data_IF_537642519191
#
_entry.id   IF_537642519191
#
_cell.length_a   1.000
_cell.length_b   1.000
_cell.length_c   1.000
_cell.angle_alpha   90.00
_cell.angle_beta   90.00
_cell.angle_gamma   90.00
#
_symmetry.space_group_name_H-M   'P 1'
#
loop_
_entity.id
_entity.type
_entity.pdbx_description
1 polymer ?
#
# COMPACT_ATOMS: atom_id res chain seq x y z
N UNK A 1 -39.61 -50.47 -47.15
CA UNK A 1 -39.95 -48.96 -47.34
C UNK A 1 -39.68 -48.55 -45.61
N UNK A 2 -38.68 -48.85 -44.99
CA UNK A 2 -38.37 -48.21 -43.42
C UNK A 2 -38.29 -46.91 -43.37
N UNK A 3 -39.42 -46.36 -42.59
CA UNK A 3 -39.26 -44.75 -41.70
C UNK A 3 -38.43 -44.93 -40.31
N UNK A 4 -37.31 -44.27 -40.64
CA UNK A 4 -36.72 -44.07 -39.33
C UNK A 4 -36.75 -42.67 -39.10
N UNK A 5 -37.17 -42.50 -38.06
CA UNK A 5 -37.61 -41.41 -37.00
C UNK A 5 -35.97 -41.02 -36.42
N UNK A 6 -35.70 -39.96 -36.56
CA UNK A 6 -34.70 -39.53 -35.39
C UNK A 6 -35.49 -38.58 -34.41
N UNK A 7 -35.17 -38.86 -33.16
CA UNK A 7 -35.86 -37.79 -31.92
C UNK A 7 -34.53 -37.50 -31.77
N UNK A 8 -34.55 -36.13 -31.79
CA UNK A 8 -33.56 -35.20 -31.39
C UNK A 8 -33.79 -34.49 -29.93
N UNK A 9 -32.88 -35.11 -29.10
CA UNK A 9 -33.29 -34.49 -27.57
C UNK A 9 -32.25 -33.38 -27.00
N UNK A 10 -32.32 -32.67 -27.32
CA UNK A 10 -32.49 -31.21 -27.07
C UNK A 10 -32.14 -30.83 -25.40
N UNK A 11 -30.57 -31.18 -25.17
CA UNK A 11 -30.07 -31.10 -24.29
C UNK A 11 -29.62 -29.64 -23.66
N UNK A 12 -30.77 -28.88 -22.53
CA UNK A 12 -30.70 -27.43 -22.33
C UNK A 12 -29.83 -27.65 -20.90
N UNK A 13 -28.53 -26.92 -21.29
CA UNK A 13 -27.60 -26.70 -20.28
C UNK A 13 -28.10 -25.80 -19.88
N UNK A 14 -28.60 -25.34 -18.72
CA UNK A 14 -28.57 -24.00 -17.39
C UNK A 14 -27.48 -23.89 -17.20
N UNK A 15 -26.47 -23.01 -18.07
CA UNK A 15 -25.57 -22.15 -17.35
C UNK A 15 -26.26 -21.15 -16.08
N UNK A 16 -26.30 -21.70 -14.88
CA UNK A 16 -26.42 -20.91 -13.58
C UNK A 16 -25.41 -20.26 -13.80
N UNK A 17 -25.23 -18.80 -13.95
CA UNK A 17 -24.67 -18.04 -13.87
C UNK A 17 -24.39 -17.51 -12.50
N UNK A 18 -23.53 -17.93 -11.88
CA UNK A 18 -23.25 -17.65 -10.40
C UNK A 18 -22.87 -16.07 -10.56
N UNK A 19 -23.91 -14.78 -9.99
CA UNK A 19 -23.36 -13.63 -10.11
C UNK A 19 -23.09 -13.61 -9.05
N UNK A 20 -21.48 -13.84 -8.63
CA UNK A 20 -21.71 -13.00 -7.12
C UNK A 20 -21.77 -11.73 -7.13
N UNK A 21 -22.96 -11.77 -6.37
CA UNK A 21 -23.53 -10.32 -6.14
C UNK A 21 -22.55 -10.01 -4.81
N UNK A 22 -21.37 -9.27 -5.16
CA UNK A 22 -20.02 -8.74 -4.13
C UNK A 22 -21.28 -7.53 -3.44
N UNK A 23 -21.12 -7.99 -1.95
CA UNK A 23 -22.27 -6.55 -1.36
C UNK A 23 -21.09 -6.10 -1.01
N UNK A 24 -22.01 -4.19 -1.50
CA UNK A 24 -21.43 -3.04 -1.48
C UNK A 24 -21.65 -2.15 -0.30
N UNK A 25 -20.70 -1.22 0.29
CA UNK A 25 -20.64 -0.42 1.36
C UNK A 25 -20.43 0.52 1.37
N UNK A 26 -21.19 1.51 0.59
CA UNK A 26 -21.10 2.96 0.99
C UNK A 26 -20.72 3.49 2.39
N UNK A 27 -19.78 4.05 2.10
CA UNK A 27 -19.34 4.71 3.43
C UNK A 27 -20.50 5.50 4.20
N UNK A 28 -20.84 6.94 2.95
CA UNK A 28 -22.03 7.73 3.34
C UNK A 28 -23.08 7.34 4.00
N UNK A 29 -23.47 6.06 4.04
CA UNK A 29 -24.63 4.90 4.18
C UNK A 29 -24.09 4.81 5.70
N UNK A 30 -22.99 5.41 6.05
CA UNK A 30 -22.60 4.55 7.41
C UNK A 30 -22.38 6.11 7.84
N UNK A 31 -22.37 7.10 7.55
CA UNK A 31 -22.48 8.82 8.05
C UNK A 31 -21.09 9.54 8.04
N UNK A 32 -20.10 9.14 6.98
CA UNK A 32 -19.07 9.84 6.16
C UNK A 32 -19.95 11.19 5.76
N UNK A 33 -19.18 11.98 5.49
CA UNK A 33 -19.67 12.99 4.61
C UNK A 33 -18.84 13.37 3.92
N UNK A 34 -17.69 13.26 3.81
CA UNK A 34 -16.91 13.37 2.30
C UNK A 34 -16.58 14.85 2.23
N UNK A 35 -16.71 15.55 2.97
CA UNK A 35 -17.03 16.72 2.61
C UNK A 35 -15.36 17.47 3.39
N UNK A 36 -13.61 16.95 3.39
CA UNK A 36 -12.79 17.13 3.65
C UNK A 36 -12.02 17.38 4.40
N UNK A 37 -13.32 17.87 5.34
CA UNK A 37 -13.04 18.69 7.09
C UNK A 37 -13.16 17.68 8.26
N UNK A 38 -14.36 16.93 7.87
CA UNK A 38 -15.54 16.04 9.37
C UNK A 38 -14.20 15.16 9.25
N UNK A 39 -13.64 14.72 10.65
CA UNK A 39 -12.90 13.04 10.30
C UNK A 39 -14.25 12.28 10.63
N UNK A 40 -13.82 11.35 9.33
CA UNK A 40 -14.91 10.33 8.75
C UNK A 40 -14.22 8.60 9.31
N UNK A 41 -13.25 8.88 10.00
CA UNK A 41 -12.70 7.68 10.21
C UNK A 41 -13.85 6.62 11.29
N UNK A 42 -14.73 7.18 11.71
CA UNK A 42 -15.43 6.10 12.38
C UNK A 42 -16.40 5.57 11.41
N UNK A 43 -16.70 6.32 11.06
CA UNK A 43 -18.05 5.83 10.07
C UNK A 43 -17.35 4.87 8.55
N UNK A 44 -16.41 5.35 8.51
CA UNK A 44 -15.33 4.35 7.43
C UNK A 44 -14.66 3.05 8.28
N UNK A 45 -14.58 3.23 9.37
CA UNK A 45 -14.15 1.79 9.85
C UNK A 45 -15.62 0.77 10.43
N UNK A 46 -16.70 1.64 10.83
CA UNK A 46 -18.13 0.82 11.18
C UNK A 46 -18.33 0.29 9.50
N UNK A 47 -17.93 0.97 8.32
CA UNK A 47 -18.69 0.00 7.26
C UNK A 47 -17.23 -0.72 6.76
N UNK A 48 -16.16 -0.98 6.89
CA UNK A 48 -15.23 -1.57 7.20
C UNK A 48 -15.19 -3.36 7.93
N UNK A 49 -15.70 -3.00 9.19
CA UNK A 49 -16.19 -3.67 9.87
C UNK A 49 -17.85 -4.60 10.04
N UNK A 50 -18.20 -4.21 9.63
CA UNK A 50 -19.64 -4.82 8.86
C UNK A 50 -19.45 -5.31 7.47
N UNK A 51 -18.65 -4.91 6.58
CA UNK A 51 -18.02 -5.57 5.46
C UNK A 51 -17.64 -6.55 5.86
N UNK A 52 -16.65 -7.41 6.40
CA UNK A 52 -15.99 -8.07 6.89
C UNK A 52 -16.83 -9.19 7.73
N UNK A 53 -17.28 -8.47 9.18
CA UNK A 53 -18.46 -9.62 9.77
C UNK A 53 -20.07 -9.99 8.85
N UNK A 54 -20.09 -9.67 7.61
CA UNK A 54 -20.85 -10.34 6.60
C UNK A 54 -19.89 -11.07 5.59
N UNK A 55 -18.91 -11.47 5.94
CA UNK A 55 -18.34 -12.34 5.33
C UNK A 55 -17.26 -11.44 4.01
N UNK A 56 -17.17 -10.21 4.08
CA UNK A 56 -16.68 -9.67 2.87
C UNK A 56 -17.43 -8.90 1.69
N UNK A 57 -16.50 -8.12 0.76
CA UNK A 57 -17.66 -7.18 -0.14
C UNK A 57 -15.99 -6.10 -0.29
N UNK A 58 -16.95 -5.11 -0.82
CA UNK A 58 -16.66 -3.90 -1.10
C UNK A 58 -17.04 -2.46 -0.45
N UNK A 59 -15.96 -1.86 0.36
CA UNK A 59 -16.24 -0.40 0.52
C UNK A 59 -15.92 0.50 -0.36
N UNK A 60 -16.72 1.24 -0.50
CA UNK A 60 -16.71 1.91 -1.53
C UNK A 60 -16.99 3.37 -0.90
N UNK A 61 -16.00 4.20 -1.35
CA UNK A 61 -15.84 5.56 -1.29
C UNK A 61 -16.15 6.61 -2.66
N UNK A 62 -17.52 6.95 -2.42
CA UNK A 62 -18.36 7.62 -3.67
C UNK A 62 -17.11 8.79 -4.26
N UNK A 63 -17.90 8.95 -6.22
CA UNK A 63 -17.17 9.93 -6.68
C UNK A 63 -17.45 11.30 -6.15
N UNK A 64 -16.23 12.15 -6.22
CA UNK A 64 -15.87 13.66 -6.31
C UNK A 64 -16.22 14.15 -4.40
N UNK A 65 -16.14 13.03 -3.45
CA UNK A 65 -15.87 13.71 -2.20
C UNK A 65 -14.16 13.49 -2.23
N UNK A 66 -14.23 14.30 -0.23
CA UNK A 66 -13.13 13.99 -0.03
C UNK A 66 -13.68 13.34 1.42
N UNK A 67 -13.07 12.03 1.67
CA UNK A 67 -12.79 11.48 3.53
C UNK A 67 -11.82 12.45 3.98
N UNK A 68 -11.81 13.12 5.01
CA UNK A 68 -10.50 13.35 5.79
C UNK A 68 -10.88 12.15 7.22
N UNK A 69 -9.63 11.92 7.45
CA UNK A 69 -9.93 10.67 8.32
C UNK A 69 -8.47 10.34 8.88
N UNK A 70 -9.30 10.32 10.85
CA UNK A 70 -7.76 9.74 11.34
C UNK A 70 -7.49 8.24 10.98
N UNK A 71 -6.86 7.48 11.79
CA UNK A 71 -6.47 5.75 11.72
C UNK A 71 -7.88 5.00 11.31
N UNK A 72 -7.36 4.22 10.38
CA UNK A 72 -8.39 3.48 10.20
C UNK A 72 -7.66 1.91 10.16
N UNK A 73 -8.17 0.57 10.51
CA UNK A 73 -8.29 -0.84 10.69
C UNK A 73 -8.55 -2.03 9.76
N UNK A 74 -7.80 -1.80 8.37
CA UNK A 74 -8.07 -3.06 7.98
C UNK A 74 -8.71 -4.25 8.53
N UNK A 75 -9.87 -5.09 7.65
CA UNK A 75 -10.09 -6.53 8.22
C UNK A 75 -10.15 -7.61 6.92
N UNK A 76 -10.46 -8.63 7.32
CA UNK A 76 -10.19 -9.75 6.27
C UNK A 76 -11.45 -9.42 5.27
N UNK A 77 -11.35 -10.31 4.32
CA UNK A 77 -12.15 -10.30 2.72
C UNK A 77 -12.72 -9.25 3.11
N UNK A 78 -11.79 -7.78 2.75
CA UNK A 78 -12.67 -6.39 2.55
C UNK A 78 -11.92 -5.86 0.92
N UNK A 79 -12.18 -5.43 0.40
CA UNK A 79 -11.88 -4.48 -0.94
C UNK A 79 -12.32 -3.28 -0.43
N UNK A 80 -11.05 -1.99 0.02
CA UNK A 80 -11.87 -0.53 -0.46
C UNK A 80 -11.82 -0.25 -1.64
N UNK A 81 -12.52 0.38 -2.13
CA UNK A 81 -12.84 0.50 -3.55
C UNK A 81 -13.17 2.65 -3.63
N UNK A 82 -11.80 3.00 -4.90
CA UNK A 82 -12.06 4.17 -4.72
C UNK A 82 -12.59 4.33 -5.94
N UNK A 83 -13.58 5.22 -5.93
CA UNK A 83 -14.25 5.68 -7.32
C UNK A 83 -13.94 6.94 -8.03
N UNK A 84 -13.70 7.28 -9.35
CA UNK A 84 -13.11 8.25 -9.66
C UNK A 84 -13.06 9.52 -9.03
N UNK A 85 -12.21 10.34 -9.07
CA UNK A 85 -12.35 11.80 -8.29
C UNK A 85 -12.33 11.82 -6.63
N UNK A 86 -12.70 10.32 -5.86
CA UNK A 86 -12.79 10.29 -4.42
C UNK A 86 -11.00 10.21 -3.87
N UNK A 87 -11.46 11.27 -2.66
CA UNK A 87 -10.13 11.21 -2.20
C UNK A 87 -10.41 10.99 -0.61
N UNK A 88 -9.46 9.80 0.00
CA UNK A 88 -8.73 9.57 1.53
C UNK A 88 -8.22 10.28 1.49
N UNK A 89 -8.17 11.16 3.04
CA UNK A 89 -7.27 12.85 3.11
C UNK A 89 -6.64 12.04 4.68
N UNK A 90 -5.32 12.10 5.18
CA UNK A 90 -5.18 12.33 6.48
C UNK A 90 -5.55 12.92 7.50
N UNK A 91 -5.72 12.79 8.16
CA UNK A 91 -6.62 13.77 9.32
C UNK A 91 -5.06 14.87 9.86
N UNK A 92 -4.67 15.54 9.79
CA UNK A 92 -3.21 16.63 10.40
C UNK A 92 -3.63 16.68 11.41
N UNK A 93 -4.13 15.96 12.29
CA UNK A 93 -4.12 16.14 13.98
C UNK A 93 -3.17 15.03 14.44
N UNK A 94 -2.16 15.00 14.55
CA UNK A 94 -1.38 14.56 14.90
C UNK A 94 -1.41 13.95 16.16
N UNK A 95 -2.33 14.15 17.24
CA UNK A 95 -2.46 13.42 18.37
C UNK A 95 -3.83 12.13 17.86
N UNK A 96 -4.28 12.01 16.59
CA UNK A 96 -5.05 10.71 16.72
C UNK A 96 -4.28 9.81 16.20
N UNK A 97 -3.06 9.67 16.13
CA UNK A 97 -2.24 8.68 15.20
C UNK A 97 -1.49 8.14 16.96
N UNK A 98 -1.71 7.07 17.63
CA UNK A 98 -1.31 6.79 18.71
C UNK A 98 -0.55 4.73 18.53
N UNK A 99 -0.64 4.66 17.14
CA UNK A 99 -0.04 3.63 16.98
C UNK A 99 1.14 3.19 16.60
N UNK A 100 2.38 3.11 16.63
CA UNK A 100 3.42 2.90 15.81
C UNK A 100 4.02 1.39 14.89
N UNK A 101 4.15 1.75 13.69
CA UNK A 101 4.84 0.38 13.13
C UNK A 101 5.52 -0.20 13.92
N UNK A 102 6.74 0.47 14.30
CA UNK A 102 8.37 0.14 14.71
C UNK A 102 7.82 -0.37 16.57
N UNK A 103 8.67 -0.95 16.62
CA UNK A 103 8.26 -1.98 18.11
C UNK A 103 8.93 -0.77 19.09
N UNK A 104 9.83 0.42 18.42
CA UNK A 104 10.21 1.03 19.98
C UNK A 104 9.53 2.38 19.47
N UNK A 105 8.30 2.45 20.10
CA UNK A 105 7.53 3.67 19.84
C UNK A 105 7.81 4.96 20.66
N UNK A 106 8.71 5.40 19.83
CA UNK A 106 9.50 7.16 19.89
C UNK A 106 8.74 8.18 19.69
N UNK A 107 7.71 7.81 18.26
CA UNK A 107 6.82 9.10 18.19
C UNK A 107 6.79 8.73 16.50
N UNK A 108 8.27 7.90 16.05
CA UNK A 108 8.27 7.79 14.48
C UNK A 108 7.28 6.52 13.94
N UNK A 109 6.82 6.61 12.64
CA UNK A 109 6.12 5.62 11.95
C UNK A 109 5.03 5.57 12.43
N UNK A 110 4.06 6.11 12.55
CA UNK A 110 2.84 6.00 13.06
C UNK A 110 1.86 5.63 11.66
N UNK A 111 0.70 4.60 12.58
CA UNK A 111 0.21 4.36 11.25
C UNK A 111 -1.41 4.58 11.08
N UNK A 112 -1.50 5.25 10.01
CA UNK A 112 -2.80 5.35 9.20
C UNK A 112 -3.76 3.95 8.90
N UNK A 113 -3.27 3.87 7.52
CA UNK A 113 -4.47 2.59 7.12
C UNK A 113 -3.44 1.37 7.82
N UNK A 114 -4.06 0.57 8.31
CA UNK A 114 -3.61 -0.61 9.09
C UNK A 114 -3.93 -1.79 9.01
N UNK A 115 -3.33 -3.17 9.01
CA UNK A 115 -4.17 -4.13 9.23
C UNK A 115 -3.10 -5.11 9.56
N UNK A 116 -3.44 -6.33 10.59
CA UNK A 116 -2.65 -7.33 11.10
C UNK A 116 -3.47 -8.47 10.96
N UNK A 117 -2.62 -9.39 10.54
CA UNK A 117 -2.86 -10.84 10.66
C UNK A 117 -4.11 -11.45 9.76
N UNK A 118 -4.20 -10.20 8.79
CA UNK A 118 -5.40 -10.39 7.76
C UNK A 118 -5.02 -11.36 6.65
N UNK A 119 -6.24 -11.64 6.11
CA UNK A 119 -6.52 -11.93 4.71
C UNK A 119 -7.10 -11.44 3.30
N UNK A 120 -7.16 -11.89 2.17
CA UNK A 120 -7.78 -11.58 1.40
C UNK A 120 -8.24 -9.81 1.04
N UNK A 121 -7.14 -8.91 1.23
CA UNK A 121 -7.25 -7.70 0.81
C UNK A 121 -7.25 -7.06 -0.65
N UNK A 122 -8.41 -5.82 -0.76
CA UNK A 122 -7.94 -4.97 -2.37
C UNK A 122 -8.03 -3.62 -1.79
N UNK A 123 -7.52 -2.87 -2.44
CA UNK A 123 -7.50 -1.71 -2.75
C UNK A 123 -7.28 -1.09 -3.96
N UNK A 124 -8.47 -0.98 -4.34
CA UNK A 124 -8.60 -0.59 -6.04
C UNK A 124 -9.53 0.63 -6.49
N UNK A 125 -9.98 1.14 -7.54
CA UNK A 125 -9.99 2.45 -7.84
C UNK A 125 -9.36 2.97 -8.97
N UNK A 126 -9.72 4.12 -8.96
CA UNK A 126 -9.30 5.32 -9.70
C UNK A 126 -8.72 6.57 -8.66
N UNK A 127 -9.52 6.58 -7.43
CA UNK A 127 -9.40 7.68 -6.49
C UNK A 127 -8.05 7.81 -5.80
N UNK A 128 -8.04 8.77 -5.02
CA UNK A 128 -6.67 9.30 -4.37
C UNK A 128 -6.92 8.61 -2.42
N UNK A 129 -5.61 8.38 -2.51
CA UNK A 129 -5.17 8.22 -1.18
C UNK A 129 -4.37 8.95 -0.92
N UNK A 130 -4.54 9.77 0.18
CA UNK A 130 -3.33 11.41 0.25
C UNK A 130 -3.17 11.75 1.34
N UNK A 131 -1.85 11.09 1.84
CA UNK A 131 -0.97 11.08 3.28
C UNK A 131 -0.94 12.58 3.81
N UNK A 132 -1.56 14.00 3.10
CA UNK A 132 -1.46 15.07 4.08
C UNK A 132 0.12 15.34 4.61
N UNK A 133 0.87 14.63 3.89
CA UNK A 133 2.33 14.87 4.43
C UNK A 133 2.83 16.06 4.65
N UNK A 134 2.31 17.47 3.94
CA UNK A 134 2.87 18.40 4.36
C UNK A 134 2.09 19.06 5.56
N UNK A 135 1.20 18.82 5.87
CA UNK A 135 0.47 19.15 7.11
C UNK A 135 1.16 18.76 8.15
N UNK A 136 2.55 17.54 8.20
CA UNK A 136 3.18 17.20 9.41
C UNK A 136 4.62 17.97 9.44
N UNK A 137 5.01 18.81 8.14
CA UNK A 137 5.89 19.12 8.05
C UNK A 137 5.77 20.87 9.29
N UNK A 138 7.15 21.55 9.15
CA UNK A 138 7.49 22.52 9.36
C UNK A 138 7.86 23.77 8.34
N UNK A 139 7.69 24.79 8.84
CA UNK A 139 7.85 25.48 7.49
C UNK A 139 9.47 25.27 6.64
N UNK A 140 9.51 25.05 5.64
CA UNK A 140 10.66 24.48 4.55
C UNK A 140 11.72 26.03 4.87
N UNK A 141 12.81 25.56 4.77
CA UNK A 141 14.41 26.63 4.92
C UNK A 141 14.35 26.88 3.40
N UNK A 142 15.29 27.87 3.33
CA UNK A 142 14.88 28.68 2.14
C UNK A 142 16.56 27.80 1.19
N UNK A 143 17.33 27.56 2.32
CA UNK A 143 18.69 26.71 2.13
C UNK A 143 18.47 24.78 1.83
N UNK A 144 17.43 24.71 2.37
CA UNK A 144 16.78 23.34 2.86
C UNK A 144 16.09 22.66 1.42
N UNK A 145 16.86 21.27 1.27
CA UNK A 145 15.43 20.66 -0.19
C UNK A 145 14.56 19.61 0.82
N UNK A 146 14.87 19.44 2.66
CA UNK A 146 14.05 19.20 3.14
C UNK A 146 12.92 19.83 3.77
N UNK A 147 11.66 19.25 4.13
CA UNK A 147 10.85 19.66 5.22
C UNK A 147 11.11 19.40 6.51
N UNK A 148 10.93 20.06 7.45
CA UNK A 148 10.96 19.58 9.07
C UNK A 148 9.90 18.85 9.31
N UNK A 149 10.16 18.04 10.02
CA UNK A 149 8.87 17.44 11.13
C UNK A 149 8.24 18.71 12.00
N UNK A 150 7.09 19.15 11.89
CA UNK A 150 6.10 19.72 12.94
C UNK A 150 6.34 19.93 14.34
N UNK A 151 6.76 18.79 15.28
CA UNK A 151 7.39 18.65 16.84
C UNK A 151 8.84 17.69 16.06
N UNK A 152 9.34 18.14 17.69
CA UNK A 152 10.77 17.58 18.04
C UNK A 152 10.65 16.21 17.97
N UNK A 153 9.16 15.71 17.85
CA UNK A 153 8.63 14.12 17.88
C UNK A 153 8.98 13.75 16.47
N UNK A 154 9.00 12.72 15.91
CA UNK A 154 8.57 12.19 14.66
C UNK A 154 7.60 11.59 14.48
N UNK A 155 5.93 12.11 14.55
CA UNK A 155 4.75 11.60 14.85
C UNK A 155 4.01 11.16 13.17
N UNK A 156 4.41 11.27 12.28
CA UNK A 156 4.38 11.03 11.08
C UNK A 156 3.83 9.92 10.68
N UNK A 157 2.78 10.16 10.10
CA UNK A 157 2.40 8.24 9.87
C UNK A 157 2.76 7.72 8.44
N UNK A 158 2.59 6.66 8.23
CA UNK A 158 3.07 6.03 7.39
C UNK A 158 1.29 6.15 6.83
N UNK A 159 1.57 5.76 4.97
CA UNK A 159 0.23 5.49 4.54
C UNK A 159 -1.11 4.29 4.77
N UNK A 160 0.14 3.23 4.59
CA UNK A 160 -0.56 2.10 4.57
C UNK A 160 0.46 0.83 5.42
N UNK A 161 0.18 0.30 6.38
CA UNK A 161 1.02 -0.81 7.15
C UNK A 161 0.13 -1.75 7.13
N UNK A 162 0.62 -2.93 6.57
CA UNK A 162 0.28 -4.34 6.63
C UNK A 162 1.24 -5.20 7.08
N UNK A 163 0.62 -6.05 8.31
CA UNK A 163 1.65 -7.35 8.93
C UNK A 163 1.04 -8.44 9.04
N UNK A 164 1.80 -8.96 8.56
CA UNK A 164 1.36 -10.71 8.64
C UNK A 164 0.26 -10.92 7.39
N UNK A 165 0.18 -10.25 6.36
CA UNK A 165 -0.69 -9.90 5.56
C UNK A 165 -0.87 -10.97 4.56
N UNK A 166 -1.99 -11.72 4.21
CA UNK A 166 -1.85 -12.26 2.90
C UNK A 166 -2.77 -12.11 1.72
N UNK A 167 -2.98 -12.80 0.78
CA UNK A 167 -3.39 -12.04 -0.57
C UNK A 167 -3.90 -10.85 -0.72
N UNK A 168 -2.73 -10.42 -0.80
CA UNK A 168 -3.05 -8.36 -0.97
C UNK A 168 -3.28 -8.21 -2.55
N UNK A 169 -3.58 -7.26 -2.86
CA UNK A 169 -3.85 -6.59 -3.98
C UNK A 169 -4.10 -5.32 -4.00
N UNK A 170 -2.85 -4.43 -4.57
CA UNK A 170 -3.55 -2.85 -4.68
C UNK A 170 -3.22 -2.69 -6.03
N UNK A 171 -4.18 -1.87 -6.46
CA UNK A 171 -4.36 -1.87 -7.92
C UNK A 171 -4.94 0.03 -8.57
N UNK A 172 -4.74 0.58 -9.28
CA UNK A 172 -4.78 1.51 -10.27
C UNK A 172 -5.22 2.70 -9.57
N UNK A 173 -5.41 2.79 -8.21
CA UNK A 173 -5.24 4.14 -7.05
C UNK A 173 -3.86 5.02 -7.54
N UNK A 174 -4.09 6.46 -6.88
CA UNK A 174 -2.87 7.02 -6.60
C UNK A 174 -3.30 6.82 -4.98
N UNK A 175 -1.62 6.98 -4.79
CA UNK A 175 -1.49 7.01 -3.48
C UNK A 175 -0.31 8.19 -3.64
N UNK A 176 -0.38 9.46 -2.45
CA UNK A 176 0.25 10.08 -2.53
C UNK A 176 1.03 11.45 -1.04
N UNK A 177 1.56 11.73 -1.12
CA UNK A 177 1.67 12.87 -0.31
C UNK A 177 1.75 11.96 1.03
N UNK A 178 2.94 10.94 1.04
CA UNK A 178 3.06 10.55 2.55
C UNK A 178 4.03 11.22 3.38
N UNK A 179 3.39 11.66 4.49
CA UNK A 179 4.54 12.03 5.90
C UNK A 179 5.55 11.06 6.21
N UNK A 180 5.53 9.89 6.05
CA UNK A 180 6.51 8.75 6.42
C UNK A 180 6.54 7.92 5.66
N UNK A 181 6.84 6.74 5.47
CA UNK A 181 7.01 5.50 4.51
C UNK A 181 5.62 5.21 4.03
N UNK A 182 5.42 4.83 2.88
CA UNK A 182 3.56 5.24 2.28
C UNK A 182 3.34 4.06 1.85
N UNK A 183 3.97 2.57 1.70
CA UNK A 183 3.12 1.05 1.96
C UNK A 183 4.63 0.27 2.75
N UNK A 184 4.39 -0.12 3.83
CA UNK A 184 4.96 -0.76 4.00
C UNK A 184 4.47 -2.35 4.27
N UNK A 185 5.54 -3.15 3.64
CA UNK A 185 5.03 -4.47 4.42
C UNK A 185 5.89 -5.57 5.18
N UNK A 186 5.44 -6.18 6.26
CA UNK A 186 5.93 -6.22 7.12
C UNK A 186 5.31 -8.17 7.06
N UNK A 187 6.78 -8.72 7.02
CA UNK A 187 5.74 -10.32 7.04
C UNK A 187 4.79 -10.76 5.92
N UNK A 188 4.61 -9.71 5.29
CA UNK A 188 3.38 -10.27 4.06
C UNK A 188 3.42 -11.64 2.95
N UNK A 189 2.42 -12.01 2.84
CA UNK A 189 2.93 -13.09 1.99
C UNK A 189 1.71 -13.25 0.96
N UNK A 190 2.46 -13.43 -0.40
CA UNK A 190 1.18 -13.21 -1.84
C UNK A 190 0.69 -11.89 -1.96
N UNK A 191 1.76 -10.94 -2.34
CA UNK A 191 0.98 -9.26 -2.82
C UNK A 191 1.33 -9.31 -3.87
N UNK A 192 0.39 -8.48 -4.47
CA UNK A 192 0.62 -7.76 -6.04
C UNK A 192 0.04 -6.33 -5.90
N UNK A 193 1.21 -5.45 -6.37
CA UNK A 193 0.79 -3.81 -6.38
C UNK A 193 0.57 -3.61 -7.88
N UNK A 194 -0.46 -3.45 -8.69
CA UNK A 194 -0.35 -3.07 -10.04
C UNK A 194 -1.08 -1.36 -10.71
N UNK A 195 -0.10 -1.16 -11.30
CA UNK A 195 -0.65 0.33 -12.12
C UNK A 195 -0.54 1.38 -11.21
N UNK A 196 -0.08 1.55 -10.03
CA UNK A 196 -0.49 2.41 -9.22
C UNK A 196 1.08 4.20 -9.52
N UNK A 197 -0.09 4.77 -9.31
CA UNK A 197 0.49 6.02 -9.01
C UNK A 197 0.93 6.81 -7.77
N UNK A 198 2.07 6.49 -7.38
CA UNK A 198 2.79 6.56 -6.09
C UNK A 198 3.46 7.90 -5.86
N UNK A 199 2.86 9.26 -5.95
CA UNK A 199 3.29 10.51 -5.83
C UNK A 199 3.88 11.49 -4.67
N UNK A 200 4.86 11.40 -4.06
CA UNK A 200 5.19 11.97 -2.80
C UNK A 200 6.12 13.25 -3.46
N UNK A 201 5.48 14.04 -1.89
CA UNK A 201 6.78 15.31 -1.95
C UNK A 201 8.06 15.01 -1.97
N UNK A 202 8.85 14.99 -2.72
CA UNK A 202 10.55 15.02 -2.70
C UNK A 202 11.60 15.69 -1.80
N UNK A 203 10.24 16.54 -1.09
CA UNK A 203 10.95 17.27 0.16
C UNK A 203 10.97 16.03 1.71
N UNK A 204 9.61 15.87 1.31
CA UNK A 204 9.68 14.86 2.86
C UNK A 204 10.56 13.81 2.65
N UNK A 205 11.96 13.72 3.75
CA UNK A 205 12.35 13.01 4.59
C UNK A 205 11.73 11.60 4.87
N UNK A 206 12.10 10.58 4.42
CA UNK A 206 11.58 9.54 5.06
C UNK A 206 10.34 9.29 4.14
N UNK A 207 10.18 9.87 3.40
CA UNK A 207 8.85 9.62 2.40
C UNK A 207 9.42 8.39 1.48
N UNK A 208 9.53 7.16 1.93
CA UNK A 208 9.99 5.78 1.01
C UNK A 208 8.43 5.58 -0.03
N UNK A 209 8.20 4.92 -0.66
CA UNK A 209 7.53 4.64 -1.74
C UNK A 209 7.03 3.34 -1.16
N UNK A 210 7.97 2.10 -1.64
CA UNK A 210 7.04 0.72 -1.28
C UNK A 210 8.29 0.21 -0.33
N UNK A 211 8.08 -0.39 0.98
CA UNK A 211 8.60 -1.21 1.77
C UNK A 211 8.43 -2.63 1.99
N UNK A 212 8.91 -3.46 1.46
CA UNK A 212 9.11 -5.09 1.43
C UNK A 212 9.85 -5.41 2.93
N UNK A 213 9.33 -5.41 3.63
CA UNK A 213 10.12 -5.85 4.69
C UNK A 213 9.55 -7.33 5.34
N UNK A 214 10.72 -8.57 5.67
CA UNK A 214 10.35 -9.67 5.88
C UNK A 214 9.31 -10.39 4.99
N UNK A 215 9.01 -9.60 3.68
CA UNK A 215 7.36 -10.33 2.84
C UNK A 215 8.32 -11.10 1.76
N UNK A 216 7.17 -12.17 1.16
CA UNK A 216 7.34 -13.56 0.15
C UNK A 216 6.84 -13.28 -1.06
N UNK A 217 6.84 -13.46 -1.96
CA UNK A 217 6.12 -13.36 -3.21
C UNK A 217 5.17 -12.37 -3.54
N UNK A 218 5.96 -11.01 -3.29
CA UNK A 218 5.61 -9.73 -3.73
C UNK A 218 5.88 -9.79 -5.09
N UNK A 219 4.72 -9.09 -5.98
CA UNK A 219 4.93 -8.20 -7.26
C UNK A 219 4.74 -7.20 -7.26
N UNK A 220 5.30 -6.26 -7.83
CA UNK A 220 5.33 -4.73 -8.07
C UNK A 220 5.29 -4.69 -9.47
N UNK A 221 4.18 -4.09 -10.22
CA UNK A 221 4.27 -4.36 -11.92
C UNK A 221 3.69 -2.70 -12.38
N UNK A 222 4.40 -1.80 -13.44
CA UNK A 222 3.66 -1.11 -14.10
C UNK A 222 3.02 0.37 -13.36
N UNK A 223 4.09 0.52 -12.40
CA UNK A 223 3.89 1.40 -11.29
C UNK A 223 5.02 2.70 -11.74
N UNK A 224 3.94 3.60 -11.39
CA UNK A 224 5.23 5.13 -11.48
C UNK A 224 4.96 5.80 -9.87
N UNK A 225 6.43 5.49 -9.47
CA UNK A 225 6.94 6.21 -8.14
C UNK A 225 7.66 7.63 -8.48
N UNK A 226 7.39 8.27 -7.42
CA UNK A 226 8.37 9.48 -7.14
C UNK A 226 8.11 9.45 -5.77
N UNK A 227 9.51 9.72 -4.92
CA UNK A 227 9.67 9.46 -3.26
C UNK A 227 10.78 10.52 -2.95
N UNK A 228 10.64 11.40 -2.08
CA UNK A 228 11.78 11.47 -0.99
C UNK A 228 13.00 11.26 -0.43
N UNK A 229 12.58 9.68 -0.17
CA UNK A 229 13.45 8.62 0.10
C UNK A 229 13.34 7.46 -1.29
N UNK A 230 13.67 6.30 -0.25
CA UNK A 230 13.85 5.08 -1.47
C UNK A 230 12.16 4.92 -2.30
N UNK A 231 12.36 4.69 -3.62
CA UNK A 231 11.23 4.41 -4.31
C UNK A 231 10.76 3.15 -3.72
N UNK A 232 11.82 1.69 -3.89
CA UNK A 232 11.43 0.69 -3.64
C UNK A 232 12.45 0.20 -2.97
N UNK A 233 12.09 -0.54 -1.67
CA UNK A 233 13.25 -1.09 -0.52
C UNK A 233 12.47 -2.15 -0.25
N UNK A 234 14.01 -2.97 0.10
CA UNK A 234 13.84 -4.71 0.49
C UNK A 234 14.55 -4.38 1.54
N UNK A 235 13.58 -4.87 2.87
CA UNK A 235 14.39 -4.89 4.42
C UNK A 235 14.45 -6.17 4.67
N UNK A 236 14.98 -6.17 6.00
CA UNK A 236 14.75 -7.18 7.22
C UNK A 236 15.18 -7.04 8.68
N UNK A 237 14.53 -6.09 8.88
CA UNK A 237 14.64 -5.32 10.65
C UNK A 237 14.27 -6.34 11.62
N UNK A 238 15.56 -6.04 12.42
CA UNK A 238 15.38 -7.02 13.36
C UNK A 238 14.28 -7.20 14.60
N UNK A 239 13.37 -5.98 14.42
CA UNK A 239 12.09 -6.43 15.26
C UNK A 239 11.16 -6.83 14.66
N UNK A 240 11.16 -7.69 13.50
CA UNK A 240 10.77 -8.38 12.52
C UNK A 240 10.83 -9.78 12.33
N UNK A 241 11.94 -9.89 12.78
CA UNK A 241 12.47 -11.43 12.16
C UNK A 241 11.57 -12.36 12.87
N UNK A 242 10.84 -12.49 13.48
CA UNK A 242 9.60 -13.71 13.72
C UNK A 242 9.32 -13.91 12.24
N UNK A 243 9.05 -13.17 11.06
CA UNK A 243 8.12 -12.85 9.94
C UNK A 243 9.23 -13.90 8.92
N UNK A 244 10.97 -14.09 9.54
CA UNK A 244 11.68 -14.94 8.63
C UNK A 244 11.96 -14.02 7.21
N UNK A 245 12.85 -14.32 6.08
CA UNK A 245 13.70 -13.85 5.09
C UNK A 245 12.26 -12.87 3.80
N UNK A 246 12.98 -11.67 3.25
CA UNK A 246 12.28 -11.30 2.83
C UNK A 246 12.91 -11.83 1.20
N UNK A 247 11.93 -12.39 0.55
CA UNK A 247 12.10 -13.30 -0.77
C UNK A 247 11.06 -13.24 -1.45
N UNK A 248 11.21 -13.70 -2.89
CA UNK A 248 10.66 -13.95 -4.18
C UNK A 248 9.89 -13.04 -4.34
N UNK A 249 10.96 -11.97 -5.07
CA UNK A 249 9.63 -10.20 -4.81
C UNK A 249 10.29 -10.19 -6.62
N UNK A 250 9.79 -9.51 -6.95
CA UNK A 250 9.60 -9.29 -8.41
C UNK A 250 8.99 -8.08 -9.08
N UNK A 251 9.47 -6.92 -9.24
CA UNK A 251 9.52 -5.81 -10.19
C UNK A 251 9.48 -5.71 -10.96
N UNK A 252 8.46 -4.94 -11.87
CA UNK A 252 9.08 -4.90 -13.30
C UNK A 252 8.01 -3.64 -14.09
N UNK A 253 8.25 -3.13 -14.64
CA UNK A 253 7.49 -2.28 -15.68
C UNK A 253 7.57 -1.13 -15.33
N UNK A 254 7.89 -0.76 -14.07
CA UNK A 254 8.17 0.53 -13.09
C UNK A 254 8.79 2.11 -13.47
N UNK A 255 8.35 3.00 -13.46
CA UNK A 255 8.70 4.45 -13.68
C UNK A 255 9.08 4.67 -12.09
N UNK A 256 10.29 5.37 -12.00
CA UNK A 256 10.75 5.79 -10.46
C UNK A 256 11.89 6.85 -10.64
N UNK A 257 12.08 7.90 -9.76
CA UNK A 257 12.31 8.83 -9.19
C UNK A 257 12.49 8.79 -7.72
N UNK A 258 14.36 9.43 -7.49
CA UNK A 258 14.14 9.47 -5.79
C UNK A 258 14.67 10.13 -5.33
N UNK A 259 14.72 10.77 -4.58
CA UNK A 259 15.77 11.88 -3.76
C UNK A 259 16.81 10.90 -2.91
N UNK A 260 16.66 9.49 -3.24
CA UNK A 260 17.38 9.07 -2.16
C UNK A 260 18.28 7.59 -3.05
N UNK A 261 17.38 6.49 -3.16
CA UNK A 261 17.87 5.50 -4.23
C UNK A 261 16.69 5.01 -4.64
N UNK A 262 16.41 4.80 -6.21
CA UNK A 262 15.45 4.12 -6.82
C UNK A 262 15.05 3.14 -6.36
N UNK A 263 16.02 1.77 -6.51
CA UNK A 263 15.94 0.82 -5.95
C UNK A 263 16.59 0.66 -4.67
N UNK A 264 16.27 -0.28 -4.00
CA UNK A 264 17.02 -0.48 -2.52
C UNK A 264 16.93 -1.61 -1.74
N UNK A 265 18.56 -2.32 -1.34
CA UNK A 265 18.27 -2.91 -0.99
C UNK A 265 19.09 -3.13 0.67
N UNK A 266 18.14 -3.30 1.49
CA UNK A 266 18.68 -2.66 3.21
C UNK A 266 17.94 -1.46 3.77
N UNK A 267 19.08 -0.27 4.07
CA UNK A 267 20.16 -1.03 4.75
C UNK A 267 20.04 -1.87 6.02
N UNK A 268 18.82 -1.86 6.55
CA UNK A 268 18.69 -2.88 7.59
C UNK A 268 18.27 -4.30 7.22
N UNK A 269 18.88 -5.67 7.72
CA UNK A 269 18.47 -6.91 6.98
C UNK A 269 19.80 -7.55 8.22
N UNK A 270 18.37 -8.08 8.48
CA UNK A 270 18.88 -9.25 9.69
C UNK A 270 18.81 -10.59 9.35
N UNK A 271 18.13 -11.02 8.54
CA UNK A 271 17.89 -12.31 7.65
C UNK A 271 18.14 -12.46 6.33
N UNK A 272 17.72 -12.62 5.27
CA UNK A 272 17.91 -13.47 4.03
C UNK A 272 17.62 -12.27 2.85
N UNK A 273 17.74 -11.55 2.36
CA UNK A 273 17.36 -11.55 0.85
C UNK A 273 17.74 -12.04 -0.42
N UNK A 274 16.23 -12.98 -0.74
CA UNK A 274 16.84 -13.63 -1.82
C UNK A 274 15.89 -13.86 -3.00
N UNK A 275 16.24 -14.53 -4.12
CA UNK A 275 15.65 -14.91 -5.22
C UNK A 275 14.90 -12.93 -5.32
N UNK A 276 15.57 -12.15 -6.12
CA UNK A 276 15.25 -10.68 -6.50
C UNK A 276 15.01 -10.61 -7.61
N UNK A 277 14.01 -10.33 -8.68
CA UNK A 277 14.17 -9.62 -9.82
C UNK A 277 13.66 -8.33 -10.03
N UNK A 278 14.60 -7.26 -10.16
CA UNK A 278 14.32 -6.21 -11.06
C UNK A 278 14.65 -6.23 -12.23
N UNK A 279 13.45 -5.93 -13.45
CA UNK A 279 13.49 -6.25 -14.73
C UNK A 279 12.39 -4.83 -15.22
N UNK A 280 13.41 -4.46 -16.66
CA UNK A 280 12.23 -3.48 -17.67
C UNK A 280 12.02 -2.55 -16.65
N UNK A 281 12.59 -1.50 -16.04
CA UNK A 281 12.14 -0.05 -15.01
C UNK A 281 12.88 0.90 -15.99
N UNK A 282 12.45 1.71 -15.52
CA UNK A 282 12.55 3.32 -15.87
C UNK A 282 12.85 3.81 -15.15
N UNK A 283 14.92 4.62 -14.63
CA UNK A 283 14.70 5.60 -13.05
C UNK A 283 15.57 6.80 -13.91
N UNK A 284 14.67 7.96 -13.24
CA UNK A 284 15.10 8.99 -13.79
C UNK A 284 15.39 9.91 -12.23
N UNK A 285 16.21 10.97 -12.88
CA UNK A 285 16.28 12.09 -11.78
C UNK A 285 16.57 12.01 -10.74
N UNK A 286 17.33 10.64 -10.33
CA UNK A 286 17.52 10.13 -8.92
C UNK A 286 18.86 10.51 -8.31
N UNK A 287 18.78 10.48 -6.70
CA UNK A 287 20.25 10.43 -6.26
C UNK A 287 20.98 9.51 -6.90
N UNK A 288 20.36 7.95 -6.43
CA UNK A 288 20.95 6.79 -6.92
C UNK A 288 20.38 5.57 -7.66
N UNK A 289 20.82 5.50 -8.78
CA UNK A 289 19.40 4.56 -9.19
C UNK A 289 19.49 2.99 -8.52
N UNK A 290 20.68 2.39 -8.13
CA UNK A 290 20.65 1.40 -7.39
C UNK A 290 21.01 0.76 -6.33
N UNK A 291 21.10 0.66 -4.92
CA UNK A 291 21.75 0.78 -4.11
C UNK A 291 21.57 -0.55 -2.93
N UNK A 292 22.66 -1.33 -2.70
CA UNK A 292 22.76 -2.20 -2.09
C UNK A 292 24.20 -2.18 -0.86
N UNK A 293 23.17 -1.88 0.37
CA UNK A 293 23.73 -1.54 1.91
C UNK A 293 23.20 -2.47 2.84
N UNK A 294 24.26 -4.04 3.10
CA UNK A 294 24.16 -4.44 3.98
C UNK A 294 24.38 -3.92 5.41
N UNK A 295 24.04 -3.97 6.45
CA UNK A 295 24.11 -3.08 7.33
C UNK A 295 24.35 -3.80 8.65
N UNK A 296 23.38 -5.28 8.48
CA UNK A 296 23.22 -5.84 9.84
C UNK A 296 24.17 -7.53 9.18
N UNK A 297 23.76 -8.08 9.95
CA UNK A 297 24.42 -9.83 10.15
C UNK A 297 23.56 -10.55 8.42
N UNK A 298 22.78 -9.95 8.00
CA UNK A 298 21.47 -10.61 7.06
C UNK A 298 22.64 -11.06 5.78
N UNK A 299 21.96 -11.48 5.05
CA UNK A 299 22.64 -11.84 3.66
C UNK A 299 21.80 -11.16 2.44
N UNK A 300 22.24 -10.69 1.60
CA UNK A 300 21.58 -10.97 0.01
C UNK A 300 22.55 -11.99 -1.00
N UNK A 301 21.36 -12.41 -1.57
CA UNK A 301 22.16 -13.46 -2.84
C UNK A 301 20.72 -13.45 -3.77
N UNK A 302 21.21 -13.69 -5.35
CA UNK A 302 20.00 -14.26 -5.86
C UNK A 302 19.47 -12.88 -6.80
N UNK A 303 20.30 -11.61 -6.47
CA UNK A 303 19.49 -10.82 -6.72
C UNK A 303 19.96 -10.44 -8.28
N UNK A 304 18.50 -9.90 -9.32
CA UNK A 304 19.33 -9.31 -10.60
C UNK A 304 18.58 -8.03 -10.66
N UNK A 305 19.40 -7.56 -11.33
CA UNK A 305 18.68 -6.06 -11.93
C UNK A 305 18.87 -6.17 -13.87
N UNK A 306 17.90 -6.28 -14.29
CA UNK A 306 18.10 -6.27 -15.66
C UNK A 306 17.15 -5.32 -16.34
N UNK A 307 17.22 -4.79 -17.71
CA UNK A 307 16.86 -3.94 -18.57
C UNK A 307 16.40 -2.82 -18.02
N UNK A 308 17.42 -2.09 -17.02
CA UNK A 308 17.37 -0.86 -16.20
C UNK A 308 17.50 0.16 -16.77
#
# INVERSE_FOLDING_TARGET
MKIFTTIASALLLALAGCTSNTKSYDVCSFGATGDGTTDDAAAIQKAIDQCSDNGGGTVVFPSAKTFMAGPIHLRSNVNLHFEPNSRLLANPDEAVYTESAFGENRGEGMMWISGKDIENISITGTGTIDGNGVAFMGKELDDSYELKPVTDFDPRPHVLTLTNARKVNISDVTVCNSAYWTIHLIGCYDVAINHISLLNNLKIRNGDGIDVDHSRKVRITGCFIESGDDCICLKNRREFEEYGPCRDVVVTNCVMTSRSCAVKIGSENMDSIDRVLFDNCIITDSNRGIGIQNRDEGTVTNVTFSNM
#
